data_IF_796676929731
#
_entry.id   IF_796676929731
#
_cell.length_a   1.000
_cell.length_b   1.000
_cell.length_c   1.000
_cell.angle_alpha   90.00
_cell.angle_beta   90.00
_cell.angle_gamma   90.00
#
_symmetry.space_group_name_H-M   'P 1'
#
loop_
_entity.id
_entity.type
_entity.pdbx_description
1 polymer ?
#
# COMPACT_ATOMS: atom_id res chain seq x y z
N UNK A 1 -17.75 -4.92 16.88
CA UNK A 1 -16.47 -4.88 17.48
C UNK A 1 -15.93 -3.59 17.89
N UNK A 2 -15.94 -3.42 19.12
CA UNK A 2 -16.14 -2.01 20.33
C UNK A 2 -14.46 -1.77 19.71
N UNK A 3 -14.66 0.11 19.27
CA UNK A 3 -13.01 0.19 19.01
C UNK A 3 -12.19 0.34 20.35
N UNK A 4 -11.49 -0.45 20.55
CA UNK A 4 -10.80 -0.02 21.97
C UNK A 4 -10.31 1.54 21.43
N UNK A 5 -10.69 2.18 23.08
CA UNK A 5 -10.96 3.61 22.83
C UNK A 5 -9.11 3.91 24.06
N UNK A 6 -8.72 3.21 24.35
CA UNK A 6 -7.71 3.11 25.07
C UNK A 6 -6.54 3.53 23.54
N UNK A 7 -5.86 4.59 24.15
CA UNK A 7 -4.28 4.70 23.35
C UNK A 7 -3.63 4.33 23.07
N UNK A 8 -2.84 3.92 21.94
CA UNK A 8 -1.79 3.04 21.59
C UNK A 8 -0.55 3.22 22.54
N UNK A 9 0.46 2.64 23.28
CA UNK A 9 1.46 2.98 23.96
C UNK A 9 2.26 1.73 23.47
N UNK A 10 3.82 1.90 23.67
CA UNK A 10 4.83 1.22 23.64
C UNK A 10 4.90 0.06 24.18
N UNK A 11 4.50 -0.64 25.20
CA UNK A 11 3.93 -1.63 25.75
C UNK A 11 3.37 -2.98 24.85
N UNK A 12 1.98 -1.91 25.03
CA UNK A 12 0.87 -2.30 23.50
C UNK A 12 1.43 -2.91 22.20
N UNK A 13 2.45 -1.92 21.36
CA UNK A 13 3.19 -2.58 20.43
C UNK A 13 3.63 -3.75 20.87
N UNK A 14 4.77 -3.52 21.50
CA UNK A 14 5.73 -4.84 21.64
C UNK A 14 5.13 -5.81 22.70
N UNK A 15 3.67 -5.81 23.17
CA UNK A 15 3.24 -7.31 23.39
C UNK A 15 2.50 -7.62 22.11
N UNK A 16 1.43 -6.63 20.96
CA UNK A 16 0.92 -7.16 20.30
C UNK A 16 1.84 -7.79 18.90
N UNK A 17 3.13 -7.13 18.84
CA UNK A 17 4.07 -7.60 18.24
C UNK A 17 4.92 -8.79 18.39
N UNK A 18 4.68 -9.12 19.93
CA UNK A 18 4.90 -10.54 20.43
C UNK A 18 3.99 -11.75 20.26
N UNK A 19 2.76 -11.63 20.14
CA UNK A 19 1.63 -12.20 20.20
C UNK A 19 1.31 -12.74 18.44
N UNK A 20 1.63 -12.05 17.85
CA UNK A 20 1.10 -11.88 16.14
C UNK A 20 2.48 -11.99 15.30
N UNK A 21 3.68 -12.27 16.02
CA UNK A 21 5.03 -11.75 15.27
C UNK A 21 4.82 -12.71 13.79
N UNK A 22 4.62 -14.60 14.32
CA UNK A 22 4.67 -15.64 13.66
C UNK A 22 3.33 -15.57 12.09
N UNK A 23 2.06 -14.91 12.31
CA UNK A 23 1.45 -14.05 11.13
C UNK A 23 2.06 -13.13 10.59
N UNK A 24 3.00 -11.81 11.09
CA UNK A 24 2.98 -10.76 10.33
C UNK A 24 4.38 -11.11 9.67
N UNK A 25 5.10 -12.41 10.19
CA UNK A 25 6.25 -12.98 9.11
C UNK A 25 5.65 -13.69 8.25
N UNK A 26 4.28 -14.49 8.21
CA UNK A 26 4.10 -15.66 7.32
C UNK A 26 3.88 -14.84 6.10
N UNK A 27 2.57 -13.47 6.38
CA UNK A 27 2.08 -12.62 5.33
C UNK A 27 3.21 -11.72 4.91
N UNK A 28 4.50 -11.33 5.42
CA UNK A 28 5.44 -10.81 4.38
C UNK A 28 6.73 -11.79 3.79
N UNK A 29 6.39 -13.31 4.44
CA UNK A 29 6.99 -13.55 3.19
C UNK A 29 5.79 -14.28 2.04
N UNK A 30 4.58 -14.08 2.08
CA UNK A 30 3.39 -13.94 0.89
C UNK A 30 3.62 -12.90 0.22
N UNK A 31 4.11 -11.88 0.67
CA UNK A 31 4.52 -10.70 -0.31
C UNK A 31 5.80 -10.86 -0.59
N UNK A 32 6.66 -11.57 -0.35
CA UNK A 32 7.76 -11.77 -0.87
C UNK A 32 7.74 -13.14 -1.67
N UNK A 33 6.88 -13.92 -1.75
CA UNK A 33 6.64 -14.70 -2.61
C UNK A 33 5.85 -14.32 -4.20
N UNK A 34 5.19 -12.94 -3.82
CA UNK A 34 5.06 -12.47 -4.84
C UNK A 34 5.65 -11.78 -5.83
N UNK A 35 6.87 -11.16 -5.39
CA UNK A 35 8.38 -11.03 -6.01
C UNK A 35 8.89 -11.82 -6.75
N UNK A 36 9.04 -12.88 -5.79
CA UNK A 36 10.11 -14.35 -6.83
C UNK A 36 9.26 -15.42 -8.00
N UNK A 37 7.83 -15.11 -7.62
CA UNK A 37 6.61 -15.92 -8.63
C UNK A 37 5.80 -15.08 -9.35
N UNK A 38 5.36 -14.19 -9.12
CA UNK A 38 4.35 -13.70 -9.95
C UNK A 38 4.74 -13.44 -11.41
N UNK A 39 3.79 -13.22 -12.46
CA UNK A 39 4.05 -12.71 -13.66
C UNK A 39 3.57 -11.04 -13.76
N UNK A 40 4.17 -10.27 -14.69
CA UNK A 40 3.85 -8.86 -14.67
C UNK A 40 2.35 -8.69 -14.96
N UNK A 41 1.53 -9.71 -15.39
CA UNK A 41 -0.21 -9.07 -14.97
C UNK A 41 -0.58 -9.24 -13.70
N UNK A 42 -0.28 -9.98 -12.62
CA UNK A 42 0.05 -9.99 -11.42
C UNK A 42 0.36 -9.02 -11.04
N UNK A 43 1.67 -8.54 -11.07
CA UNK A 43 2.05 -7.11 -10.23
C UNK A 43 0.87 -6.14 -11.09
N UNK A 44 0.33 -6.06 -11.95
CA UNK A 44 -0.29 -4.76 -12.39
C UNK A 44 -1.89 -5.41 -11.32
N UNK A 45 -1.98 -6.46 -11.64
CA UNK A 45 -3.29 -6.51 -10.58
C UNK A 45 -3.32 -5.71 -9.13
N UNK A 46 -1.95 -6.18 -8.61
CA UNK A 46 -1.46 -5.67 -7.55
C UNK A 46 -1.69 -4.01 -7.28
N UNK A 47 -1.06 -3.26 -8.84
CA UNK A 47 -0.73 -1.63 -8.42
C UNK A 47 -2.45 -1.24 -8.71
N UNK A 48 -2.97 -1.94 -9.27
CA UNK A 48 -4.45 -1.80 -9.25
C UNK A 48 -5.18 -2.22 -8.35
N UNK A 49 -5.17 -2.80 -7.53
CA UNK A 49 -5.90 -2.85 -6.17
C UNK A 49 -5.42 -1.68 -5.63
N UNK A 50 -4.10 -1.39 -5.32
CA UNK A 50 -3.57 -0.13 -5.08
C UNK A 50 -3.98 1.36 -5.05
N UNK A 51 -4.65 1.57 -6.70
CA UNK A 51 -5.24 2.41 -7.06
C UNK A 51 -6.86 2.13 -6.55
N UNK A 52 -7.48 1.09 -6.18
CA UNK A 52 -8.91 0.90 -5.68
C UNK A 52 -8.54 0.94 -3.61
N UNK A 53 -7.54 0.95 -3.02
CA UNK A 53 -7.47 1.54 -2.33
C UNK A 53 -7.25 2.66 -1.54
N UNK A 54 -7.30 4.39 -2.59
CA UNK A 54 -6.55 5.33 -1.82
C UNK A 54 -8.41 5.96 -2.29
N UNK A 55 -8.70 6.21 -0.71
CA UNK A 55 -9.86 6.31 -0.15
C UNK A 55 -10.86 5.41 -0.13
N UNK A 56 -10.60 4.22 0.05
CA UNK A 56 -11.62 3.07 0.46
C UNK A 56 -10.72 2.12 1.28
N UNK A 57 -11.58 1.01 1.75
CA UNK A 57 -10.98 -0.45 2.55
C UNK A 57 -10.68 -1.52 1.35
N UNK A 58 -9.42 -1.83 2.11
CA UNK A 58 -8.73 -3.34 1.60
C UNK A 58 -9.62 -4.44 1.22
N UNK A 59 -11.24 -4.10 1.98
CA UNK A 59 -12.15 -5.53 1.65
C UNK A 59 -12.50 -4.66 0.15
N UNK A 60 -13.25 -3.31 0.04
CA UNK A 60 -13.53 -2.97 -1.27
C UNK A 60 -12.86 -3.08 -2.35
N UNK A 61 -11.49 -3.01 -2.12
CA UNK A 61 -10.34 -2.78 -3.30
C UNK A 61 -10.27 -4.68 -3.49
N UNK A 62 -10.06 -5.57 -3.01
CA UNK A 62 -10.28 -7.15 -3.00
C UNK A 62 -11.43 -7.57 -4.27
N UNK A 63 -12.98 -7.02 -3.40
CA UNK A 63 -14.07 -6.98 -4.27
C UNK A 63 -13.92 -6.15 -5.48
N UNK A 64 -13.23 -5.39 -5.38
CA UNK A 64 -12.99 -4.30 -7.05
C UNK A 64 -12.58 -5.44 -8.00
N UNK A 65 -11.46 -5.52 -7.51
CA UNK A 65 -10.35 -6.44 -7.89
C UNK A 65 -11.13 -7.74 -9.05
N UNK A 66 -11.51 -8.23 -7.89
CA UNK A 66 -12.94 -9.64 -8.32
C UNK A 66 -13.69 -9.43 -9.23
N UNK A 67 -14.25 -8.29 -9.18
CA UNK A 67 -15.10 -7.97 -10.05
C UNK A 67 -14.62 -7.56 -12.06
N UNK A 68 -13.13 -6.81 -12.20
CA UNK A 68 -12.48 -6.56 -13.20
C UNK A 68 -11.57 -7.58 -13.84
N UNK A 69 -10.96 -8.56 -12.88
CA UNK A 69 -9.95 -9.09 -13.37
C UNK A 69 -9.52 -9.74 -14.92
N UNK A 70 -11.03 -9.84 -15.36
CA UNK A 70 -11.22 -10.55 -16.04
C UNK A 70 -10.64 -9.24 -17.27
N UNK A 71 -11.25 -7.74 -16.96
CA UNK A 71 -11.06 -6.50 -17.85
C UNK A 71 -9.55 -6.03 -18.11
N UNK A 72 -8.82 -6.12 -17.07
CA UNK A 72 -7.33 -5.57 -16.72
C UNK A 72 -6.64 -5.25 -18.05
N UNK A 73 -6.54 -6.57 -18.81
CA UNK A 73 -5.52 -6.60 -19.89
C UNK A 73 -6.15 -5.48 -21.08
N UNK A 74 -7.54 -5.67 -21.09
CA UNK A 74 -7.72 -4.64 -22.22
C UNK A 74 -9.53 -4.28 -21.94
N UNK A 75 -10.07 -4.29 -21.03
CA UNK A 75 -11.33 -3.63 -20.86
C UNK A 75 -11.22 -2.38 -21.19
N UNK A 76 -12.14 -1.81 -21.56
CA UNK A 76 -12.79 -0.14 -22.35
C UNK A 76 -13.14 0.86 -20.97
N UNK A 77 -12.88 1.89 -20.92
CA UNK A 77 -13.31 2.72 -19.87
C UNK A 77 -14.58 2.18 -19.35
N UNK A 78 -15.89 2.15 -20.19
CA UNK A 78 -16.68 1.55 -19.98
C UNK A 78 -17.71 0.22 -19.51
N UNK A 79 -16.67 -0.65 -19.92
CA UNK A 79 -16.52 -1.99 -19.20
C UNK A 79 -16.03 -2.24 -18.10
N UNK A 80 -14.95 -1.53 -17.60
CA UNK A 80 -14.33 -1.37 -16.09
C UNK A 80 -15.26 -0.62 -15.37
N UNK A 81 -15.84 0.87 -16.03
CA UNK A 81 -16.92 1.19 -14.72
C UNK A 81 -18.18 1.06 -14.30
N UNK A 82 -18.99 0.01 -15.72
CA UNK A 82 -20.11 -0.36 -15.58
C UNK A 82 -19.66 -2.05 -14.60
N UNK A 83 -18.79 -2.64 -14.65
CA UNK A 83 -18.40 -3.98 -13.95
C UNK A 83 -18.27 -3.33 -12.01
N UNK A 84 -17.75 -2.02 -11.98
CA UNK A 84 -17.39 -1.04 -10.64
C UNK A 84 -18.57 -0.53 -10.01
N UNK A 85 -19.93 -0.80 -10.54
CA UNK A 85 -20.83 -0.30 -10.34
C UNK A 85 -21.09 -1.41 -9.06
N UNK A 86 -21.50 -0.24 -8.28
CA UNK A 86 -21.86 -1.33 -6.41
C UNK A 86 -21.16 -2.39 -6.36
N UNK A 87 -19.71 -2.27 -6.70
CA UNK A 87 -18.70 -2.49 -6.02
C UNK A 87 -17.52 -1.11 -5.32
N UNK A 88 -17.87 -0.55 -6.19
CA UNK A 88 -16.18 0.93 -5.66
C UNK A 88 -17.10 1.85 -5.51
N UNK A 89 -17.03 3.09 -4.59
CA UNK A 89 -17.40 4.02 -4.16
C UNK A 89 -17.11 5.03 -5.50
N UNK A 90 -15.87 4.64 -6.02
CA UNK A 90 -15.67 5.55 -7.24
C UNK A 90 -15.56 5.18 -8.71
N UNK A 91 -16.36 4.58 -9.44
CA UNK A 91 -16.22 3.17 -10.66
C UNK A 91 -15.66 3.96 -11.90
N UNK A 92 -16.49 5.61 -12.15
CA UNK A 92 -16.07 6.10 -12.96
C UNK A 92 -14.63 6.69 -13.13
N UNK A 93 -13.96 7.26 -11.72
CA UNK A 93 -12.83 8.02 -11.51
C UNK A 93 -11.38 7.01 -11.53
N UNK A 94 -12.04 5.45 -11.18
CA UNK A 94 -11.06 4.32 -11.13
C UNK A 94 -10.78 3.72 -12.29
N UNK A 95 -11.81 3.39 -13.26
CA UNK A 95 -12.21 2.62 -14.47
C UNK A 95 -11.14 3.84 -15.20
N UNK A 96 -11.13 5.02 -15.17
CA UNK A 96 -10.42 6.07 -15.87
C UNK A 96 -8.74 6.22 -15.52
N UNK A 97 -8.19 5.70 -14.39
CA UNK A 97 -7.16 5.97 -13.74
C UNK A 97 -6.59 4.34 -14.17
N UNK A 98 -7.01 3.48 -14.00
CA UNK A 98 -6.47 1.81 -14.87
C UNK A 98 -6.43 2.45 -16.31
N UNK A 99 -7.36 2.41 -16.76
CA UNK A 99 -7.06 2.78 -18.75
C UNK A 99 -6.04 3.95 -18.95
N UNK A 100 -5.78 5.03 -18.12
CA UNK A 100 -4.57 5.62 -18.70
C UNK A 100 -3.63 5.09 -17.69
N UNK A 101 -3.66 4.77 -16.83
CA UNK A 101 -2.07 4.26 -16.04
C UNK A 101 -2.05 2.57 -17.29
N UNK A 102 -2.60 1.95 -17.44
CA UNK A 102 -1.93 0.81 -18.67
C UNK A 102 -1.59 1.81 -19.44
N UNK A 103 -2.24 2.15 -20.51
CA UNK A 103 -2.34 3.06 -22.05
C UNK A 103 -0.39 3.62 -21.09
N UNK A 104 -0.06 4.32 -20.54
CA UNK A 104 1.31 4.44 -19.93
C UNK A 104 2.20 4.12 -19.60
N UNK A 105 1.84 2.13 -18.74
CA UNK A 105 2.89 1.62 -18.65
C UNK A 105 3.14 0.21 -20.34
N UNK A 106 2.22 0.70 -20.76
CA UNK A 106 2.38 -0.24 -22.41
C UNK A 106 3.20 0.66 -22.99
N UNK A 107 3.13 2.27 -23.32
CA UNK A 107 4.66 3.29 -24.04
C UNK A 107 5.56 2.78 -22.77
N UNK A 108 6.18 3.21 -21.56
CA UNK A 108 7.24 2.93 -20.55
C UNK A 108 8.10 1.92 -21.07
N UNK A 109 6.96 1.01 -20.53
CA UNK A 109 7.71 -0.71 -20.25
C UNK A 109 7.27 -1.86 -20.82
N UNK A 110 6.29 -1.36 -22.00
CA UNK A 110 5.60 -2.52 -22.82
C UNK A 110 4.80 -3.69 -21.71
N UNK A 111 4.61 -2.61 -20.62
CA UNK A 111 3.97 -4.15 -19.46
C UNK A 111 4.78 -4.49 -18.06
N UNK A 112 6.31 -4.67 -18.81
CA UNK A 112 7.36 -5.54 -18.05
C UNK A 112 7.93 -4.18 -16.95
N UNK A 113 6.59 -4.39 -16.05
CA UNK A 113 6.61 -4.35 -14.59
C UNK A 113 7.49 -4.61 -13.52
N UNK A 114 8.52 -5.87 -13.61
CA UNK A 114 9.28 -6.35 -12.86
C UNK A 114 9.93 -5.24 -13.24
N UNK A 115 10.74 -6.00 -14.85
CA UNK A 115 12.35 -5.49 -15.32
C UNK A 115 12.00 -3.53 -14.94
N UNK A 116 10.77 -3.28 -14.97
CA UNK A 116 10.93 -1.53 -14.61
C UNK A 116 11.31 -0.97 -13.43
N UNK A 117 10.87 -2.19 -12.40
CA UNK A 117 10.59 -1.74 -11.50
C UNK A 117 12.02 -2.07 -10.67
N UNK A 118 12.66 -3.29 -11.02
CA UNK A 118 14.22 -3.46 -10.94
C UNK A 118 15.57 -2.69 -11.52
N UNK A 119 15.13 -1.79 -12.53
CA UNK A 119 15.96 -0.80 -13.36
C UNK A 119 16.40 0.04 -12.54
N UNK A 120 15.52 0.59 -10.63
CA UNK A 120 15.81 1.65 -10.16
C UNK A 120 16.94 1.00 -9.05
N UNK A 121 18.05 1.39 -8.81
CA UNK A 121 19.62 1.54 -7.75
C UNK A 121 18.40 2.15 -6.74
N UNK A 122 17.85 3.07 -6.89
CA UNK A 122 17.52 3.68 -5.86
C UNK A 122 15.84 3.14 -5.26
N UNK A 123 15.88 2.84 -3.88
CA UNK A 123 14.70 2.61 -3.41
C UNK A 123 13.49 4.07 -3.58
N UNK A 124 13.70 4.98 -3.62
CA UNK A 124 13.17 6.43 -3.24
C UNK A 124 12.84 6.83 -4.75
N UNK A 125 13.61 6.60 -5.63
CA UNK A 125 13.64 6.98 -7.04
C UNK A 125 12.79 5.33 -7.54
N UNK A 126 12.36 4.80 -7.12
CA UNK A 126 11.32 3.50 -7.65
C UNK A 126 9.79 3.98 -7.21
N UNK A 127 9.68 4.47 -5.86
CA UNK A 127 8.82 5.00 -5.47
C UNK A 127 8.31 6.29 -5.99
N UNK A 128 9.23 7.27 -6.38
CA UNK A 128 9.00 8.48 -6.91
C UNK A 128 8.52 8.24 -8.45
N UNK A 129 8.83 7.29 -9.09
CA UNK A 129 8.37 6.81 -10.61
C UNK A 129 6.49 6.50 -10.44
N UNK A 130 6.84 5.87 -9.19
CA UNK A 130 4.95 5.26 -9.10
C UNK A 130 4.17 6.90 -8.84
N UNK A 131 5.05 7.74 -7.83
CA UNK A 131 3.99 8.72 -7.31
C UNK A 131 4.12 9.83 -7.77
N UNK A 132 4.69 10.12 -8.52
CA UNK A 132 4.81 11.39 -9.25
C UNK A 132 5.00 11.34 -10.88
N UNK A 133 5.04 10.32 -11.55
CA UNK A 133 4.70 9.70 -12.88
C UNK A 133 3.30 10.65 -13.46
N UNK A 134 3.11 11.42 -14.15
CA UNK A 134 1.85 11.70 -14.74
C UNK A 134 0.68 10.92 -15.85
N UNK A 135 1.55 9.80 -16.00
CA UNK A 135 0.58 8.50 -16.39
C UNK A 135 0.53 7.61 -15.51
N UNK A 136 0.79 7.32 -14.32
CA UNK A 136 0.26 6.78 -13.03
C UNK A 136 -0.56 7.06 -12.33
N UNK A 137 -2.10 6.98 -12.39
CA UNK A 137 -3.25 7.76 -11.74
C UNK A 137 -3.41 7.27 -10.70
N UNK A 138 -4.30 7.67 -9.57
CA UNK A 138 -4.36 7.20 -8.57
C UNK A 138 -3.60 6.91 -7.43
N UNK A 139 -2.50 6.80 -7.77
CA UNK A 139 -1.21 6.50 -6.57
C UNK A 139 -0.57 7.84 -6.31
N UNK A 140 -0.59 8.24 -5.00
CA UNK A 140 0.42 9.05 -4.24
C UNK A 140 1.26 8.31 -3.45
N UNK A 141 2.17 8.79 -2.43
CA UNK A 141 3.04 7.96 -1.91
C UNK A 141 2.95 7.08 -1.06
N UNK A 142 1.49 7.45 -0.21
CA UNK A 142 0.76 6.17 0.27
C UNK A 142 0.37 4.88 -0.47
N UNK A 143 -0.14 5.22 -1.37
CA UNK A 143 -0.39 3.78 -1.96
C UNK A 143 1.03 3.00 -2.88
N UNK A 144 1.76 4.11 -3.79
CA UNK A 144 2.94 3.74 -3.79
C UNK A 144 3.96 2.93 -2.62
N UNK A 145 4.08 2.99 -1.81
CA UNK A 145 4.36 2.26 -0.60
C UNK A 145 3.81 1.03 -0.43
N UNK A 146 2.41 1.20 -0.55
CA UNK A 146 1.93 0.01 -0.38
C UNK A 146 2.00 -1.55 -1.42
N UNK A 147 1.93 -0.62 -2.41
CA UNK A 147 2.30 -1.39 -3.79
C UNK A 147 3.61 -2.28 -3.56
N UNK A 148 4.37 -1.71 -3.20
CA UNK A 148 5.78 -1.80 -3.47
C UNK A 148 5.74 -3.01 -2.60
N UNK A 149 5.71 -2.95 -1.02
CA UNK A 149 5.19 -3.68 0.05
C UNK A 149 4.61 -5.26 -0.25
N UNK A 150 3.36 -5.05 -1.53
CA UNK A 150 2.56 -6.09 -1.69
C UNK A 150 2.93 -6.56 -2.38
N UNK A 151 4.39 -6.49 -3.74
CA UNK A 151 4.66 -7.13 -4.47
C UNK A 151 5.87 -7.31 -3.02
N UNK A 152 6.70 -7.35 -2.57
CA UNK A 152 7.22 -8.19 -1.44
C UNK A 152 8.77 -6.74 -1.89
N UNK A 153 8.83 -6.30 -2.42
CA UNK A 153 9.58 -5.09 -1.76
C UNK A 153 9.67 -4.36 -0.61
N UNK A 154 11.11 -4.56 0.32
CA UNK A 154 10.99 -3.83 1.48
C UNK A 154 11.37 -2.37 2.00
N UNK A 155 11.22 -2.17 3.32
CA UNK A 155 11.85 -0.89 3.49
C UNK A 155 10.71 0.30 3.01
N UNK A 156 9.49 0.46 2.99
CA UNK A 156 8.38 1.49 2.78
C UNK A 156 7.28 1.56 3.93
N UNK A 157 7.33 2.48 4.13
CA UNK A 157 6.07 3.19 5.12
C UNK A 157 4.93 3.16 4.30
N UNK A 158 3.78 2.84 5.02
CA UNK A 158 2.75 2.70 4.44
C UNK A 158 1.67 3.81 5.61
N UNK A 159 2.28 5.27 5.40
CA UNK A 159 1.53 6.24 6.28
C UNK A 159 0.07 6.55 5.90
N UNK A 160 -0.92 5.58 6.41
CA UNK A 160 -2.57 5.92 6.34
C UNK A 160 -2.85 6.53 7.73
N UNK A 161 -3.93 6.73 7.82
CA UNK A 161 -4.52 7.15 8.68
C UNK A 161 -4.37 6.49 10.35
N UNK A 162 -4.19 5.75 10.11
CA UNK A 162 -3.87 4.29 11.53
C UNK A 162 -2.60 4.31 11.77
N UNK A 163 -1.84 4.26 10.73
CA UNK A 163 0.02 4.35 10.93
C UNK A 163 0.33 6.06 11.84
N UNK A 164 -0.36 6.69 11.54
CA UNK A 164 -0.34 8.08 11.53
C UNK A 164 -1.18 8.57 12.99
N UNK A 165 -1.85 7.91 13.17
CA UNK A 165 -2.70 7.73 14.24
C UNK A 165 -1.78 7.19 15.73
N UNK A 166 -1.76 5.78 15.46
CA UNK A 166 -0.78 5.29 16.35
C UNK A 166 0.88 5.90 16.82
N UNK A 167 1.68 6.66 15.86
CA UNK A 167 2.66 7.40 15.77
C UNK A 167 2.58 8.64 16.82
N UNK A 168 1.26 9.28 16.35
CA UNK A 168 0.60 10.41 17.33
C UNK A 168 0.68 9.90 18.62
N UNK A 169 -0.19 8.91 18.97
CA UNK A 169 -0.62 7.96 20.27
C UNK A 169 0.30 8.09 20.67
N UNK A 170 1.44 7.72 20.38
CA UNK A 170 3.14 7.08 21.25
C UNK A 170 4.17 8.51 21.45
N UNK A 171 3.51 10.00 20.78
CA UNK A 171 4.24 10.66 20.61
C UNK A 171 5.87 11.07 20.09
N UNK A 172 5.39 9.70 18.66
CA UNK A 172 6.13 10.34 17.65
C UNK A 172 5.99 11.34 16.76
N UNK A 173 4.91 11.65 16.68
CA UNK A 173 4.28 12.40 15.69
C UNK A 173 3.54 13.65 16.89
N UNK A 174 3.45 14.88 15.96
CA UNK A 174 2.94 15.88 16.72
C UNK A 174 1.56 15.91 15.97
N UNK A 175 1.10 15.18 15.21
CA UNK A 175 0.15 15.74 14.73
C UNK A 175 -0.19 14.44 13.80
N UNK A 176 -1.40 13.59 13.72
CA UNK A 176 -1.55 12.54 12.65
C UNK A 176 -2.24 12.46 11.96
N UNK A 177 -1.57 13.75 10.64
CA UNK A 177 -2.51 14.54 9.72
C UNK A 177 -1.96 13.53 8.59
N UNK A 178 -2.25 12.87 7.61
CA UNK A 178 -1.33 12.68 6.47
C UNK A 178 -0.37 13.41 5.65
N UNK A 179 1.34 13.51 5.70
CA UNK A 179 2.22 14.31 5.20
C UNK A 179 1.39 14.65 3.68
N UNK A 180 1.49 15.47 3.17
CA UNK A 180 0.61 16.29 2.27
C UNK A 180 1.84 16.69 1.15
N UNK A 181 3.83 16.35 1.33
CA UNK A 181 4.32 16.56 -0.23
C UNK A 181 5.42 15.37 0.48
N UNK A 182 6.40 14.95 -0.53
CA UNK A 182 7.06 14.40 -0.63
C UNK A 182 8.29 14.50 0.41
N UNK A 183 8.78 15.83 0.88
CA UNK A 183 9.47 15.76 1.97
C UNK A 183 9.02 15.43 3.35
N UNK A 184 7.79 16.07 2.88
CA UNK A 184 7.01 15.48 4.75
C UNK A 184 6.77 14.39 4.79
N UNK A 185 6.56 13.28 3.81
CA UNK A 185 6.20 11.85 3.53
C UNK A 185 7.64 11.79 4.16
N UNK A 186 9.16 11.50 3.24
CA UNK A 186 10.20 11.16 3.78
C UNK A 186 10.52 11.41 4.84
N UNK A 187 10.24 12.46 6.00
CA UNK A 187 10.45 12.80 7.32
C UNK A 187 9.79 12.17 8.25
N UNK A 188 8.36 12.23 8.11
CA UNK A 188 7.42 10.74 8.81
C UNK A 188 8.01 9.57 8.54
N UNK A 189 8.45 8.91 7.70
CA UNK A 189 8.70 7.51 7.28
C UNK A 189 10.24 7.29 8.23
N UNK A 190 11.26 8.25 7.99
CA UNK A 190 12.41 8.24 9.22
C UNK A 190 12.03 8.48 10.54
N UNK A 191 10.93 9.03 10.60
CA UNK A 191 10.61 8.98 12.28
C UNK A 191 10.37 7.57 12.51
N UNK A 192 9.49 7.03 11.68
CA UNK A 192 8.89 5.66 11.91
C UNK A 192 9.92 4.53 12.09
N UNK A 193 11.04 4.91 10.72
CA UNK A 193 12.18 4.16 10.81
C UNK A 193 13.33 4.25 12.29
N UNK A 194 13.11 5.22 12.76
CA UNK A 194 14.17 5.41 14.08
C UNK A 194 12.93 5.24 15.09
N UNK A 195 11.88 4.77 15.50
CA UNK A 195 11.15 4.14 16.37
C UNK A 195 11.08 2.91 15.99
N UNK A 196 10.83 2.17 14.93
CA UNK A 196 10.99 0.65 14.82
C UNK A 196 12.88 0.29 15.49
N UNK A 197 13.46 0.94 15.30
CA UNK A 197 15.09 0.89 15.71
C UNK A 197 14.71 0.83 17.17
N UNK A 198 14.23 1.46 18.05
CA UNK A 198 13.98 1.97 19.67
C UNK A 198 13.24 0.91 20.01
N UNK A 199 12.33 0.57 19.42
CA UNK A 199 11.85 -0.45 19.99
C UNK A 199 12.51 -2.15 19.75
N UNK A 200 13.85 -1.86 19.23
CA UNK A 200 14.34 -3.25 18.12
C UNK A 200 13.42 -3.84 17.79
N UNK A 201 12.09 -3.94 16.70
CA UNK A 201 11.16 -4.53 15.93
C UNK A 201 11.18 -3.78 14.58
N UNK A 202 11.62 -5.02 13.58
CA UNK A 202 11.61 -4.74 11.92
C UNK A 202 10.83 -3.67 11.95
N UNK A 203 11.20 -3.04 10.57
CA UNK A 203 10.23 -2.27 9.71
C UNK A 203 9.21 -2.50 9.39
N UNK A 204 9.47 -3.38 8.87
CA UNK A 204 7.94 -4.20 7.96
C UNK A 204 7.42 -4.59 8.82
N UNK A 205 7.69 -5.32 9.89
CA UNK A 205 7.04 -5.88 10.89
C UNK A 205 6.08 -4.86 11.48
N UNK A 206 7.00 -3.45 11.75
CA UNK A 206 6.20 -2.68 13.05
C UNK A 206 5.30 -2.08 11.83
N UNK A 207 5.02 -1.65 10.88
CA UNK A 207 4.04 -1.02 10.00
C UNK A 207 3.00 -2.06 9.83
N UNK A 208 3.01 -3.06 9.67
CA UNK A 208 2.16 -4.52 10.57
C UNK A 208 1.84 -4.42 11.52
N UNK A 209 2.26 -4.60 12.49
CA UNK A 209 1.56 -4.50 13.86
C UNK A 209 0.52 -3.09 14.07
N UNK A 210 1.07 -2.13 13.78
CA UNK A 210 0.44 -1.04 14.39
C UNK A 210 -0.64 -0.72 13.15
N UNK A 211 -0.55 -1.61 12.33
CA UNK A 211 -1.84 -1.12 11.33
C UNK A 211 -3.20 -2.51 11.95
N UNK A 212 -2.44 -3.51 12.26
CA UNK A 212 -3.34 -4.63 13.29
C UNK A 212 -3.70 -4.27 14.34
N UNK A 213 -3.39 -3.53 14.99
CA UNK A 213 -4.06 -2.48 16.31
C UNK A 213 -5.03 -1.83 16.04
N UNK A 214 -5.12 -0.87 15.10
CA UNK A 214 -6.05 0.10 14.32
C UNK A 214 -7.68 -0.98 13.86
N UNK A 215 -6.92 -2.05 13.35
CA UNK A 215 -7.94 -3.12 12.34
C UNK A 215 -8.28 -4.22 12.90
N UNK A 216 -7.60 -4.90 13.94
CA UNK A 216 -8.10 -6.22 13.98
C UNK A 216 -7.61 -7.33 13.77
N UNK A 217 -6.85 -6.77 11.65
CA UNK A 217 -6.67 -8.51 10.81
C UNK A 217 -5.46 -7.61 10.66
N UNK A 218 -4.36 -8.46 10.26
CA UNK A 218 -2.95 -8.79 9.16
C UNK A 218 -3.52 -8.94 7.60
N UNK A 219 -4.22 -7.85 6.96
CA UNK A 219 -4.81 -7.82 5.69
C UNK A 219 -3.12 -7.05 4.62
N UNK A 220 -3.70 -7.31 3.61
CA UNK A 220 -2.80 -6.16 2.43
C UNK A 220 -2.98 -5.07 2.47
#
# INVERSE_FOLDING_TARGET
VRRDRDPVTVEKIRAAHRARRSEIRARLSEFEDVWRKATDARLWEELVFCIFTAGASARMGLSSIEAIRHLLARGTHEELAAALQRKHRYPNSRSGYICVTREFLEGDCGMRLRERLESFADPLERRDWLARSRGVKGLGYKESSHFLRNVGLRGYAILDKHILRCLFEVGVLDTPQPPSTRTRYLATEERLRDFARDLRIDFDELDLVLWSMKTGEILK
#
